data_IF_025741748105
#
_entry.id   IF_025741748105
#
_cell.length_a   1.000
_cell.length_b   1.000
_cell.length_c   1.000
_cell.angle_alpha   90.00
_cell.angle_beta   90.00
_cell.angle_gamma   90.00
#
_symmetry.space_group_name_H-M   'P 1'
#
loop_
_entity.id
_entity.type
_entity.pdbx_description
1 polymer ?
#
# COMPACT_ATOMS: atom_id res chain seq x y z
N UNK A 1 -25.68 -8.95 -6.67
CA UNK A 1 -25.78 -7.78 -6.66
C UNK A 1 -24.84 -7.32 -5.19
N UNK A 2 -24.44 -7.65 -4.74
CA UNK A 2 -23.37 -7.97 -3.75
C UNK A 2 -22.13 -7.87 -3.98
N UNK A 3 -21.84 -8.16 -5.06
CA UNK A 3 -20.15 -7.87 -5.13
C UNK A 3 -19.58 -6.16 -5.65
N UNK A 4 -20.50 -5.27 -6.34
CA UNK A 4 -20.11 -4.14 -6.46
C UNK A 4 -20.32 -3.33 -4.75
N UNK A 5 -20.89 -4.05 -3.74
CA UNK A 5 -20.51 -3.19 -2.95
C UNK A 5 -19.00 -3.52 -1.97
N UNK A 6 -18.83 -4.35 -1.91
CA UNK A 6 -17.73 -5.23 -1.34
C UNK A 6 -16.20 -4.53 -2.24
N UNK A 7 -16.48 -4.29 -3.34
CA UNK A 7 -15.08 -3.79 -4.18
C UNK A 7 -15.26 -2.39 -3.98
N UNK A 8 -16.18 -1.79 -3.59
CA UNK A 8 -16.48 -0.24 -3.24
C UNK A 8 -15.54 -0.19 -1.80
N UNK A 9 -16.25 -1.25 -1.16
CA UNK A 9 -15.45 -1.38 0.76
C UNK A 9 -14.05 -1.55 0.38
N UNK A 10 -14.00 -2.52 -0.76
CA UNK A 10 -12.23 -2.80 -0.57
C UNK A 10 -11.62 -1.56 -1.35
N UNK A 11 -12.09 -0.63 -2.25
CA UNK A 11 -10.98 0.69 -2.72
C UNK A 11 -11.28 1.46 -1.89
N UNK A 12 -12.35 1.65 -0.58
CA UNK A 12 -12.52 2.61 0.60
C UNK A 12 -11.41 1.94 1.59
N UNK A 13 -10.57 0.69 2.03
CA UNK A 13 -10.74 0.09 2.63
C UNK A 13 -8.76 0.48 1.59
N UNK A 14 -8.40 0.31 0.44
CA UNK A 14 -7.09 0.92 -0.08
C UNK A 14 -7.24 2.00 0.06
N UNK A 15 -8.01 3.26 0.15
CA UNK A 15 -7.56 4.18 0.12
C UNK A 15 -7.43 4.96 1.77
N UNK A 16 -7.58 4.07 2.43
CA UNK A 16 -7.70 4.13 3.87
C UNK A 16 -6.64 3.69 4.87
N UNK A 17 -6.15 2.68 4.36
CA UNK A 17 -4.79 1.92 4.60
C UNK A 17 -3.50 1.70 3.71
N UNK A 18 -3.56 2.51 2.86
CA UNK A 18 -2.71 2.54 1.71
C UNK A 18 -2.80 1.35 0.73
N UNK A 19 -1.57 1.33 -0.35
CA UNK A 19 -1.94 0.45 -1.54
C UNK A 19 -0.63 -0.03 -1.88
N UNK A 20 0.87 0.27 -0.89
CA UNK A 20 2.58 0.10 -0.80
C UNK A 20 2.39 -0.86 0.13
N UNK A 21 2.98 -2.02 -0.55
CA UNK A 21 3.67 -3.06 0.53
C UNK A 21 3.95 -2.57 2.21
N UNK A 22 5.12 -1.19 2.14
CA UNK A 22 5.19 -0.81 3.40
C UNK A 22 3.98 -0.29 4.26
N UNK A 23 2.81 0.30 3.83
CA UNK A 23 1.95 0.91 4.15
C UNK A 23 1.15 -0.19 4.59
N UNK A 24 0.71 -1.17 3.74
CA UNK A 24 0.18 -2.62 4.11
C UNK A 24 0.95 -3.68 4.77
N UNK A 25 2.39 -3.27 5.63
CA UNK A 25 3.52 -4.29 6.20
C UNK A 25 2.61 -3.95 7.92
N UNK A 26 2.22 -2.33 8.36
CA UNK A 26 1.68 -1.91 9.48
C UNK A 26 0.21 -3.14 9.55
N UNK A 27 -0.15 -2.69 8.33
CA UNK A 27 -1.27 -3.52 8.70
C UNK A 27 -1.26 -5.08 9.00
N UNK A 28 -0.13 -5.87 7.93
CA UNK A 28 -0.15 -7.42 8.32
C UNK A 28 0.35 -7.53 9.91
N UNK A 29 1.66 -6.75 10.00
CA UNK A 29 2.31 -6.89 11.64
C UNK A 29 0.74 -6.48 12.61
N UNK A 30 0.57 -5.89 12.54
CA UNK A 30 -1.56 -5.91 13.38
C UNK A 30 -2.24 -7.28 13.27
N UNK A 31 -2.24 -8.05 12.19
CA UNK A 31 -2.80 -8.93 11.82
C UNK A 31 -1.74 -10.26 12.49
N UNK A 32 -0.48 -10.62 12.50
CA UNK A 32 0.06 -10.93 13.07
C UNK A 32 0.01 -11.26 14.61
N UNK A 33 -0.11 -10.01 15.22
CA UNK A 33 -0.41 -9.96 16.59
C UNK A 33 -2.16 -10.30 17.05
N UNK A 34 -2.64 -10.39 16.20
CA UNK A 34 -3.90 -10.93 16.33
C UNK A 34 -3.81 -12.73 16.48
N UNK A 35 -2.83 -12.98 15.24
CA UNK A 35 -2.16 -14.49 14.89
C UNK A 35 -0.90 -15.13 15.29
N UNK A 36 -0.49 -15.03 16.69
CA UNK A 36 0.38 -15.86 17.36
C UNK A 36 1.11 -16.74 16.68
N UNK A 37 -0.05 -17.84 15.61
CA UNK A 37 0.59 -18.89 15.65
C UNK A 37 0.74 -18.72 14.02
N UNK A 38 0.89 -17.51 12.96
CA UNK A 38 0.92 -17.29 12.32
C UNK A 38 0.35 -18.52 10.93
N UNK A 39 -0.85 -18.43 11.54
CA UNK A 39 -1.96 -19.61 10.63
C UNK A 39 -2.37 -18.83 9.59
N UNK A 40 -1.99 -17.47 9.46
CA UNK A 40 -2.37 -16.87 7.92
C UNK A 40 -3.95 -16.36 7.89
N UNK A 41 -4.62 -16.57 9.07
CA UNK A 41 -6.34 -16.74 9.01
C UNK A 41 -6.31 -16.27 11.04
N UNK A 42 -7.50 -15.47 10.44
CA UNK A 42 -8.47 -15.10 12.17
C UNK A 42 -9.47 -15.75 12.35
N UNK A 43 -9.45 -16.29 13.61
CA UNK A 43 -10.61 -17.05 13.62
C UNK A 43 -12.07 -16.09 13.87
N UNK A 44 -12.03 -15.24 14.31
CA UNK A 44 -13.72 -14.36 14.29
C UNK A 44 -13.41 -13.25 13.70
N UNK A 45 -14.66 -12.44 13.09
CA UNK A 45 -14.50 -11.07 12.71
C UNK A 45 -14.69 -10.40 13.75
N UNK A 46 -14.71 -9.98 15.12
CA UNK A 46 -13.96 -9.67 16.33
C UNK A 46 -12.71 -9.89 16.37
N UNK A 47 -11.71 -10.31 15.98
CA UNK A 47 -10.17 -10.03 15.68
C UNK A 47 -9.59 -9.11 14.57
N UNK A 48 -10.33 -9.77 13.57
CA UNK A 48 -10.16 -8.27 12.61
C UNK A 48 -10.89 -7.19 12.41
N UNK A 49 -11.96 -6.60 13.36
CA UNK A 49 -12.28 -5.61 13.82
C UNK A 49 -10.75 -4.86 14.52
N UNK A 50 -10.85 -5.68 15.23
CA UNK A 50 -9.88 -5.25 16.70
C UNK A 50 -8.43 -5.16 15.81
N UNK A 51 -8.26 -5.65 15.09
CA UNK A 51 -7.02 -5.56 14.16
C UNK A 51 -7.16 -3.89 13.27
N UNK A 52 -8.36 -3.89 12.79
CA UNK A 52 -8.25 -2.57 12.17
C UNK A 52 -8.68 -1.19 12.91
N UNK A 53 -9.35 -1.52 14.16
CA UNK A 53 -9.57 -0.40 15.11
C UNK A 53 -8.01 0.57 15.38
N UNK A 54 -6.87 -0.26 15.34
CA UNK A 54 -5.90 0.67 15.84
C UNK A 54 -5.33 1.44 14.65
N UNK A 55 -5.69 1.12 13.28
CA UNK A 55 -5.41 1.32 11.81
C UNK A 55 -6.70 2.67 11.18
N UNK A 56 -7.89 2.82 12.04
CA UNK A 56 -8.95 3.05 10.81
C UNK A 56 -9.25 4.04 12.43
N UNK A 57 -9.69 5.47 11.36
CA UNK A 57 -10.61 5.77 12.88
C UNK A 57 -12.38 5.06 13.06
N UNK A 58 -12.93 5.55 14.36
CA UNK A 58 -14.36 5.36 14.71
C UNK A 58 -15.09 5.73 13.66
N UNK A 59 -15.06 6.33 12.44
CA UNK A 59 -16.18 6.72 12.03
C UNK A 59 -15.96 5.76 10.53
N UNK A 60 -14.90 5.82 10.28
CA UNK A 60 -14.89 4.05 9.23
C UNK A 60 -15.06 3.26 9.60
N UNK A 61 -14.68 2.81 10.54
CA UNK A 61 -15.06 1.61 11.09
C UNK A 61 -16.88 1.40 11.13
N UNK A 62 -17.64 2.18 11.86
CA UNK A 62 -18.08 2.17 11.54
C UNK A 62 -19.23 2.19 9.76
N UNK A 63 -18.54 2.12 8.99
CA UNK A 63 -18.92 2.44 7.42
C UNK A 63 -18.03 1.07 7.01
N UNK A 64 -17.46 -0.22 7.52
CA UNK A 64 -17.52 -1.25 7.08
C UNK A 64 -18.31 -2.23 7.43
N UNK A 65 -18.80 -3.05 6.74
CA UNK A 65 -19.16 -4.17 6.73
C UNK A 65 -18.51 -5.79 7.26
N UNK A 66 -18.29 -5.58 8.19
CA UNK A 66 -17.39 -7.29 8.06
C UNK A 66 -17.69 -8.36 8.46
N UNK A 67 -18.81 -8.62 8.11
CA UNK A 67 -19.59 -9.92 8.21
C UNK A 67 -19.09 -10.39 6.56
N UNK A 68 -19.54 -9.37 5.61
CA UNK A 68 -19.77 -9.41 4.50
C UNK A 68 -18.22 -9.78 3.95
N UNK A 69 -17.56 -8.82 4.66
CA UNK A 69 -15.72 -8.94 4.49
C UNK A 69 -15.15 -10.37 4.97
N UNK A 70 -15.57 -10.73 5.92
CA UNK A 70 -15.39 -12.24 6.60
C UNK A 70 -15.84 -13.40 5.32
N UNK A 71 -16.36 -12.66 5.22
CA UNK A 71 -17.26 -13.89 3.73
C UNK A 71 -16.71 -14.27 2.68
N UNK A 72 -16.52 -13.17 2.00
CA UNK A 72 -15.30 -12.97 1.24
C UNK A 72 -14.21 -13.16 1.11
N UNK A 73 -13.53 -13.48 2.34
CA UNK A 73 -11.43 -13.54 2.89
C UNK A 73 -11.99 -15.13 3.40
N UNK A 74 -12.61 -15.83 3.22
CA UNK A 74 -12.99 -17.15 4.24
C UNK A 74 -12.10 -17.89 3.98
N UNK A 75 -11.13 -18.09 4.61
CA UNK A 75 -9.95 -19.69 5.01
C UNK A 75 -10.84 -20.94 4.95
N UNK A 76 -9.85 -21.72 4.26
CA UNK A 76 -10.60 -23.08 4.68
C UNK A 76 -10.56 -23.89 5.58
N UNK A 77 -9.79 -22.77 6.68
CA UNK A 77 -10.30 -23.22 8.18
C UNK A 77 -11.64 -23.02 8.93
N UNK A 78 -12.35 -22.11 8.18
CA UNK A 78 -13.60 -21.07 8.44
C UNK A 78 -13.09 -19.66 9.19
N UNK A 79 -11.79 -19.66 8.85
CA UNK A 79 -11.35 -17.95 9.70
C UNK A 79 -11.31 -17.27 8.27
N UNK A 80 -11.23 -16.08 8.65
CA UNK A 80 -10.62 -14.82 7.49
C UNK A 80 -9.27 -14.76 7.26
N UNK A 81 -9.00 -14.83 6.19
CA UNK A 81 -7.95 -15.19 5.37
C UNK A 81 -7.12 -13.88 5.18
N UNK A 82 -6.11 -13.08 6.16
CA UNK A 82 -5.65 -11.89 5.92
C UNK A 82 -4.64 -11.85 4.77
N UNK A 83 -3.89 -12.48 4.70
CA UNK A 83 -2.83 -12.60 3.39
C UNK A 83 -3.58 -12.48 2.03
N UNK A 84 -4.83 -13.04 2.04
CA UNK A 84 -5.62 -13.19 0.70
C UNK A 84 -6.18 -11.14 0.60
N UNK A 85 -6.52 -11.04 1.55
CA UNK A 85 -7.22 -9.20 1.89
C UNK A 85 -5.84 -8.78 1.82
N UNK A 86 -4.93 -8.75 2.66
CA UNK A 86 -3.66 -8.17 2.20
C UNK A 86 -3.75 -7.87 0.43
N UNK A 87 -3.19 -8.87 0.38
CA UNK A 87 -3.00 -9.20 -1.60
C UNK A 87 -4.24 -8.38 -2.05
N UNK A 88 -5.48 -8.53 -1.32
CA UNK A 88 -6.63 -8.06 -2.37
C UNK A 88 -6.68 -6.19 -2.15
N UNK A 89 -6.38 -5.81 -1.31
CA UNK A 89 -5.50 -4.21 -0.75
C UNK A 89 -4.41 -4.14 -1.76
N UNK A 90 -3.36 -4.74 -1.96
CA UNK A 90 -2.09 -4.26 -2.94
C UNK A 90 -2.57 -4.56 -4.55
N UNK A 91 -3.54 -5.04 -4.69
CA UNK A 91 -4.22 -4.73 -6.14
C UNK A 91 -5.48 -3.75 -6.14
N UNK A 92 -5.43 -2.43 -6.81
CA UNK A 92 -6.82 -2.23 -7.05
C UNK A 92 -7.68 -2.65 -7.82
N UNK A 93 -8.87 -2.96 -7.22
CA UNK A 93 -10.21 -3.42 -7.75
C UNK A 93 -9.97 -2.89 -9.40
N UNK A 94 -9.77 -3.02 -10.47
CA UNK A 94 -10.34 -3.02 -11.97
C UNK A 94 -11.92 -2.88 -11.71
N UNK A 95 -12.47 -1.78 -11.20
CA UNK A 95 -13.90 -1.86 -11.21
C UNK A 95 -14.28 -1.93 -12.98
N UNK A 96 -14.19 -3.25 -12.94
CA UNK A 96 -14.76 -3.28 -14.33
C UNK A 96 -15.44 -2.53 -15.30
N UNK A 97 -15.02 -1.46 -16.26
CA UNK A 97 -16.01 -0.40 -17.01
C UNK A 97 -16.34 -1.74 -17.96
N UNK A 98 -17.89 -2.16 -17.23
CA UNK A 98 -18.44 -2.96 -17.96
C UNK A 98 -19.25 -1.81 -20.01
N UNK A 99 -18.35 -3.11 -20.80
CA UNK A 99 -19.18 -2.89 -22.10
C UNK A 99 -18.59 -2.27 -23.19
N UNK A 100 -17.30 -2.57 -23.61
CA UNK A 100 -17.18 -2.98 -24.89
C UNK A 100 -18.89 -3.44 -25.50
N UNK A 101 -19.22 -2.58 -26.37
CA UNK A 101 -20.63 -3.36 -27.27
C UNK A 101 -20.50 -2.29 -28.49
N UNK A 102 -19.79 -3.03 -29.29
CA UNK A 102 -20.33 -2.84 -31.22
C UNK A 102 -20.92 -2.12 -31.38
N UNK A 103 -21.75 -1.59 -32.41
CA UNK A 103 -22.65 -1.27 -33.45
C UNK A 103 -23.25 0.19 -33.50
N UNK A 104 -23.24 0.49 -34.63
CA UNK A 104 -24.51 1.68 -35.28
C UNK A 104 -25.21 2.09 -34.78
N UNK A 105 -25.36 3.92 -35.52
CA UNK A 105 -26.43 4.47 -35.72
C UNK A 105 -27.48 4.31 -34.85
N UNK A 106 -27.58 6.07 -34.19
CA UNK A 106 -28.70 7.02 -34.38
C UNK A 106 -28.86 8.16 -33.81
N UNK A 107 -29.40 9.30 -34.14
CA UNK A 107 -29.55 10.39 -33.25
C UNK A 107 -30.69 10.46 -32.50
N UNK A 108 -31.06 10.51 -31.67
CA UNK A 108 -32.21 11.34 -30.82
C UNK A 108 -31.95 11.89 -29.42
N UNK A 109 -32.19 13.15 -29.65
CA UNK A 109 -32.19 14.56 -28.78
C UNK A 109 -33.23 13.86 -27.42
N UNK A 110 -32.74 14.78 -26.57
CA UNK A 110 -33.15 15.30 -25.04
C UNK A 110 -33.33 13.91 -24.07
N UNK A 111 -32.84 14.11 -22.58
CA UNK A 111 -32.91 15.28 -21.70
C UNK A 111 -32.26 14.85 -20.30
N UNK A 112 -31.81 16.01 -19.85
CA UNK A 112 -31.15 16.62 -18.59
C UNK A 112 -31.13 15.44 -17.42
N UNK A 113 -29.80 15.41 -17.35
CA UNK A 113 -29.57 14.87 -15.57
C UNK A 113 -28.23 15.42 -15.21
N UNK A 114 -28.19 16.04 -14.20
CA UNK A 114 -27.49 16.09 -13.13
C UNK A 114 -25.59 16.19 -13.47
N UNK A 115 -25.19 17.51 -12.98
CA UNK A 115 -23.24 17.10 -13.16
C UNK A 115 -22.77 16.59 -12.53
N UNK A 116 -23.06 15.01 -12.55
CA UNK A 116 -22.10 14.29 -11.92
C UNK A 116 -20.74 14.38 -12.34
N UNK A 117 -20.01 15.11 -11.60
CA UNK A 117 -18.47 15.85 -12.00
C UNK A 117 -17.77 14.10 -11.38
N UNK A 118 -17.57 13.34 -11.96
CA UNK A 118 -16.90 12.00 -11.57
C UNK A 118 -15.59 12.99 -12.25
N UNK A 119 -15.19 13.74 -11.05
CA UNK A 119 -13.74 13.60 -10.69
C UNK A 119 -12.98 12.27 -11.18
N UNK A 120 -13.11 11.86 -11.54
CA UNK A 120 -11.68 10.99 -12.68
C UNK A 120 -10.46 11.58 -11.33
N UNK A 121 -9.80 11.64 -10.40
CA UNK A 121 -8.95 11.57 -10.04
C UNK A 121 -8.04 11.17 -11.15
N UNK A 122 -7.28 11.80 -11.60
CA UNK A 122 -5.79 11.59 -12.43
C UNK A 122 -4.86 11.29 -11.75
N UNK A 123 -4.85 10.52 -11.46
CA UNK A 123 -3.40 10.08 -10.69
C UNK A 123 -2.24 10.81 -11.29
N UNK A 124 -2.00 11.78 -10.72
CA UNK A 124 -0.84 12.84 -11.25
C UNK A 124 0.32 11.43 -11.90
N UNK A 125 0.49 11.50 -13.13
CA UNK A 125 1.55 10.43 -13.82
C UNK A 125 2.62 11.27 -13.24
N UNK A 126 2.90 12.56 -12.75
CA UNK A 126 4.25 13.05 -12.16
C UNK A 126 4.44 12.76 -10.31
N UNK A 127 3.17 12.41 -9.80
CA UNK A 127 3.27 11.88 -8.55
C UNK A 127 3.58 10.64 -8.66
N UNK A 128 3.20 9.56 -9.78
CA UNK A 128 3.34 8.22 -9.52
C UNK A 128 4.80 7.95 -9.96
N UNK A 129 5.29 8.86 -10.88
CA UNK A 129 6.53 8.61 -11.14
C UNK A 129 7.74 8.97 -10.11
N UNK A 130 7.45 10.18 -9.50
CA UNK A 130 8.15 10.53 -7.77
C UNK A 130 8.24 9.31 -6.90
N UNK A 131 6.64 8.55 -6.79
CA UNK A 131 6.70 7.66 -6.21
C UNK A 131 7.97 6.43 -6.74
N UNK A 132 7.53 6.35 -7.65
CA UNK A 132 8.56 5.03 -7.85
C UNK A 132 9.79 5.13 -8.18
N UNK A 133 10.25 6.72 -7.97
CA UNK A 133 11.48 6.86 -7.72
C UNK A 133 12.04 6.88 -6.21
N UNK A 134 11.47 7.23 -6.10
CA UNK A 134 11.72 7.14 -4.13
C UNK A 134 11.31 5.75 -3.72
N UNK A 135 10.45 5.09 -4.52
CA UNK A 135 10.81 3.59 -3.71
C UNK A 135 11.66 2.51 -4.70
N UNK A 136 12.35 3.08 -5.89
CA UNK A 136 13.52 2.25 -6.60
C UNK A 136 14.87 2.78 -5.44
N UNK A 137 14.80 4.23 -5.04
CA UNK A 137 15.82 4.56 -4.55
C UNK A 137 15.72 3.92 -2.94
N UNK A 138 14.81 3.62 -1.85
CA UNK A 138 14.31 2.99 -1.32
C UNK A 138 15.16 1.82 -1.58
N UNK A 139 14.63 1.16 -2.41
CA UNK A 139 14.98 -0.26 -2.82
C UNK A 139 16.78 -0.81 -2.57
N UNK A 140 17.02 0.30 -3.74
CA UNK A 140 18.88 0.42 -3.38
C UNK A 140 19.49 0.79 -2.35
N UNK A 141 18.94 1.52 -1.27
CA UNK A 141 19.38 1.99 -0.11
C UNK A 141 18.90 0.95 0.81
N UNK A 142 18.36 0.13 0.88
CA UNK A 142 17.72 -1.10 1.99
C UNK A 142 18.18 -2.80 1.48
N UNK A 143 18.46 -2.67 -0.06
CA UNK A 143 19.13 -3.84 -0.41
C UNK A 143 20.68 -3.73 -0.56
N UNK A 144 21.38 -3.20 0.20
CA UNK A 144 22.84 -3.47 0.91
C UNK A 144 23.97 -2.00 0.26
N UNK A 145 24.52 -1.37 1.17
CA UNK A 145 25.52 -0.76 0.63
C UNK A 145 26.78 -1.73 0.60
N UNK A 146 27.72 -1.81 -0.58
CA UNK A 146 29.19 -2.51 -0.04
C UNK A 146 29.72 -2.65 1.03
N UNK A 147 29.99 -3.68 1.77
CA UNK A 147 30.54 -3.80 2.68
C UNK A 147 29.45 -3.49 4.18
N UNK A 148 28.37 -3.26 3.88
CA UNK A 148 27.72 -2.81 4.89
C UNK A 148 27.27 -3.55 6.07
N UNK A 149 27.48 -4.03 7.55
CA UNK A 149 27.33 -4.94 8.48
C UNK A 149 26.46 -5.80 8.33
N UNK A 150 24.50 -5.21 7.90
CA UNK A 150 23.32 -6.05 8.02
C UNK A 150 23.08 -5.17 6.67
N UNK A 151 22.22 -5.71 5.64
CA UNK A 151 20.82 -5.80 5.06
C UNK A 151 19.64 -5.17 5.92
N UNK A 152 18.93 -4.46 4.84
CA UNK A 152 17.44 -3.81 5.33
C UNK A 152 17.97 -2.68 6.01
N UNK A 153 16.67 -2.14 6.81
CA UNK A 153 16.47 -0.88 7.36
C UNK A 153 17.63 -0.83 8.44
N UNK A 154 17.45 -1.76 9.53
CA UNK A 154 18.76 -1.75 10.27
C UNK A 154 19.93 -1.08 10.04
N UNK A 155 20.70 -1.98 8.49
CA UNK A 155 21.92 -1.95 8.23
C UNK A 155 21.82 -0.47 7.90
N UNK A 156 21.10 0.07 7.39
CA UNK A 156 21.23 1.89 7.05
C UNK A 156 21.20 2.84 7.68
N UNK A 157 20.73 1.86 9.34
CA UNK A 157 19.98 3.25 10.20
C UNK A 157 22.05 3.25 11.11
N UNK A 158 22.18 2.02 11.10
CA UNK A 158 23.70 1.54 11.95
C UNK A 158 24.70 2.50 11.19
N UNK A 159 24.80 2.53 9.57
CA UNK A 159 25.43 3.45 8.76
C UNK A 159 25.26 5.00 9.06
N UNK A 160 24.09 5.63 9.20
CA UNK A 160 24.04 6.56 9.31
C UNK A 160 24.15 7.55 10.83
N UNK A 161 24.21 6.23 12.00
CA UNK A 161 24.31 6.83 13.44
C UNK A 161 25.80 6.88 13.16
N UNK A 162 27.20 6.23 12.81
CA UNK A 162 28.33 5.97 12.66
C UNK A 162 28.78 7.52 11.91
N UNK A 163 27.71 7.99 10.80
CA UNK A 163 28.27 9.02 9.94
C UNK A 163 28.05 10.12 11.13
N UNK A 164 26.94 10.34 11.35
CA UNK A 164 26.61 11.22 12.47
C UNK A 164 27.83 11.32 13.75
N UNK A 165 28.67 11.58 13.80
CA UNK A 165 29.43 11.67 15.17
C UNK A 165 29.12 12.92 15.98
N UNK A 166 28.53 13.98 15.55
CA UNK A 166 28.17 14.99 16.67
C UNK A 166 26.99 14.55 17.19
N UNK A 167 25.70 13.24 16.75
CA UNK A 167 24.93 12.94 17.25
C UNK A 167 23.63 14.14 17.00
N UNK A 168 23.91 15.67 15.77
CA UNK A 168 23.16 16.36 15.60
C UNK A 168 22.36 15.51 14.75
N UNK A 169 21.64 13.94 14.65
CA UNK A 169 20.42 13.97 13.38
C UNK A 169 20.99 14.45 11.80
N UNK A 170 22.17 14.59 12.18
CA UNK A 170 22.21 14.79 10.39
C UNK A 170 23.66 14.22 9.96
N UNK A 171 24.01 14.05 8.81
CA UNK A 171 25.21 13.92 7.73
C UNK A 171 25.40 14.73 6.60
N UNK A 172 26.26 15.00 6.26
CA UNK A 172 26.93 15.87 5.62
C UNK A 172 26.65 15.28 4.32
N UNK A 173 26.26 16.10 3.11
CA UNK A 173 26.00 15.34 1.39
C UNK A 173 27.31 14.70 1.12
N UNK A 174 28.52 15.46 1.17
CA UNK A 174 29.78 15.01 0.94
C UNK A 174 30.07 13.73 0.88
N UNK A 175 29.67 13.52 2.64
CA UNK A 175 30.10 12.24 3.54
C UNK A 175 28.67 11.20 3.25
N UNK A 176 27.99 11.32 2.87
CA UNK A 176 26.40 10.92 2.41
C UNK A 176 26.79 10.35 1.20
N UNK A 177 27.19 11.01 0.25
CA UNK A 177 27.21 10.73 -0.89
C UNK A 177 28.81 9.51 -1.22
N UNK A 178 29.65 9.71 -0.39
CA UNK A 178 30.98 9.35 -0.53
C UNK A 178 30.82 7.93 0.15
N UNK A 179 30.27 8.00 1.42
CA UNK A 179 30.25 6.69 2.12
C UNK A 179 29.02 5.65 1.98
N UNK A 180 27.83 6.31 1.53
CA UNK A 180 26.41 5.56 1.23
C UNK A 180 26.62 5.26 -0.45
N UNK A 181 26.05 6.90 -0.99
CA UNK A 181 25.68 6.33 -2.62
C UNK A 181 26.67 5.75 -3.72
N UNK A 182 27.87 5.91 -3.56
CA UNK A 182 29.39 5.59 -4.32
C UNK A 182 29.29 4.46 -4.09
N UNK A 183 28.89 3.58 -2.64
CA UNK A 183 28.88 1.84 -2.19
C UNK A 183 27.58 1.24 -2.53
N UNK A 184 26.71 1.91 -3.50
CA UNK A 184 25.52 0.66 -3.13
C UNK A 184 25.80 0.14 -4.46
N UNK A 185 25.00 -0.95 -4.24
CA UNK A 185 25.36 -2.18 -5.48
C UNK A 185 24.92 -1.95 -6.28
N UNK A 186 23.84 -1.34 -6.33
CA UNK A 186 23.31 -0.71 -7.75
C UNK A 186 23.48 0.69 -7.61
N UNK A 187 23.99 1.43 -8.83
CA UNK A 187 24.19 2.71 -8.61
C UNK A 187 22.99 3.35 -8.55
N UNK A 188 22.81 4.99 -8.55
CA UNK A 188 21.85 5.43 -8.78
C UNK A 188 21.47 6.21 -10.12
N UNK A 189 20.47 5.94 -10.75
CA UNK A 189 20.26 6.47 -12.17
C UNK A 189 20.39 8.25 -12.30
N UNK A 190 20.30 9.08 -12.99
CA UNK A 190 20.05 10.44 -13.45
C UNK A 190 19.04 10.89 -13.07
N UNK A 191 17.85 10.29 -12.95
CA UNK A 191 16.35 10.66 -12.48
C UNK A 191 16.47 10.55 -10.98
N UNK A 192 17.01 9.61 -10.22
CA UNK A 192 16.76 9.62 -8.99
C UNK A 192 18.29 10.02 -8.35
N UNK A 193 18.62 10.94 -8.97
CA UNK A 193 19.96 12.02 -7.94
C UNK A 193 19.35 13.38 -8.53
N UNK A 194 18.84 13.55 -8.96
CA UNK A 194 17.86 15.00 -9.41
C UNK A 194 16.96 15.05 -8.53
#
# INVERSE_FOLDING_TARGET
MTDSNIERQLLRLHVLLGDDESQLDDVYQRFLKSDPKRTGSLKSTEELKSALEDLLSPKDLKRIDFDNLADRFSSSDGGFDYMAFCKALQRPPQLQSESRRSGSQSPTKRRVRSPTKQQRMRIDKRLESQRLIMETVRNKLLRGIQDGDSDGYKGILNILHRLDTDGSGHVNVDIFTKKIVQRLNCPLTRAERE
#
